data_IF_524564291585
#
_entry.id   IF_524564291585
#
_cell.length_a   1.000
_cell.length_b   1.000
_cell.length_c   1.000
_cell.angle_alpha   90.00
_cell.angle_beta   90.00
_cell.angle_gamma   90.00
#
_symmetry.space_group_name_H-M   'P 1'
#
loop_
_entity.id
_entity.type
_entity.pdbx_description
1 polymer ?
#
# COMPACT_ATOMS: atom_id res chain seq x y z
N UNK A 1 -6.54 -3.19 -8.65
CA UNK A 1 -5.78 -3.35 -7.94
C UNK A 1 -4.75 -4.31 -6.80
N UNK A 2 -5.04 -3.84 -5.75
CA UNK A 2 -4.80 -4.83 -4.37
C UNK A 2 -5.20 -5.76 -4.36
N UNK A 3 -6.87 -6.66 -4.62
CA UNK A 3 -6.98 -7.61 -5.17
C UNK A 3 -6.35 -8.66 -6.00
N UNK A 4 -6.54 -8.17 -7.28
CA UNK A 4 -5.32 -8.79 -8.25
C UNK A 4 -3.79 -8.67 -7.96
N UNK A 5 -3.41 -8.24 -7.43
CA UNK A 5 -1.94 -8.07 -7.05
C UNK A 5 -1.95 -9.33 -5.55
N UNK A 6 -2.60 -9.49 -4.67
CA UNK A 6 -2.81 -9.59 -3.54
C UNK A 6 -2.85 -11.73 -4.52
N UNK A 7 -4.02 -12.11 -4.86
CA UNK A 7 -4.25 -13.15 -6.02
C UNK A 7 -3.22 -13.77 -6.71
N UNK A 8 -1.87 -13.04 -7.17
CA UNK A 8 -1.33 -12.61 -7.96
C UNK A 8 -0.04 -13.45 -6.79
N UNK A 9 0.66 -12.75 -5.71
CA UNK A 9 1.67 -12.72 -4.83
C UNK A 9 1.50 -14.48 -3.93
N UNK A 10 0.11 -14.46 -4.17
CA UNK A 10 0.00 -16.28 -3.91
C UNK A 10 0.43 -17.12 -4.53
N UNK A 11 0.48 -16.72 -6.35
CA UNK A 11 0.72 -17.79 -7.26
C UNK A 11 2.32 -17.40 -7.97
N UNK A 12 2.73 -16.18 -7.78
CA UNK A 12 3.96 -15.68 -8.21
C UNK A 12 4.68 -14.88 -8.07
N UNK A 13 5.91 -14.66 -7.76
CA UNK A 13 7.01 -13.93 -7.97
C UNK A 13 7.68 -12.57 -8.27
N UNK A 14 6.78 -12.85 -9.67
CA UNK A 14 7.22 -11.91 -10.85
C UNK A 14 6.72 -10.33 -10.70
N UNK A 15 5.69 -9.99 -9.74
CA UNK A 15 5.59 -9.06 -8.92
C UNK A 15 6.24 -8.10 -7.88
N UNK A 16 5.93 -8.72 -7.31
CA UNK A 16 7.17 -8.66 -5.87
C UNK A 16 8.25 -8.32 -6.47
N UNK A 17 9.47 -8.80 -6.71
CA UNK A 17 10.42 -8.80 -7.38
C UNK A 17 10.47 -7.64 -8.31
N UNK A 18 9.43 -6.90 -8.97
CA UNK A 18 9.73 -5.98 -9.57
C UNK A 18 9.85 -4.85 -8.92
N UNK A 19 8.96 -4.85 -7.39
CA UNK A 19 8.82 -3.79 -6.64
C UNK A 19 10.51 -3.73 -5.81
N UNK A 20 10.99 -4.95 -5.24
CA UNK A 20 11.88 -4.72 -4.67
C UNK A 20 13.30 -5.24 -5.42
N UNK A 21 13.63 -4.72 -6.86
CA UNK A 21 14.40 -4.92 -7.60
C UNK A 21 15.81 -4.14 -7.14
N UNK A 22 16.58 -3.97 -6.74
CA UNK A 22 17.57 -3.49 -6.27
C UNK A 22 18.38 -4.18 -4.88
N UNK A 23 18.07 -5.41 -4.62
CA UNK A 23 18.76 -6.75 -3.78
C UNK A 23 18.76 -7.63 -4.76
N UNK A 24 19.80 -8.72 -4.55
CA UNK A 24 19.76 -10.04 -5.45
C UNK A 24 18.52 -10.53 -5.09
N UNK A 25 17.90 -11.26 -6.49
CA UNK A 25 17.12 -12.22 -6.56
C UNK A 25 16.57 -12.90 -5.58
N UNK A 26 17.53 -13.44 -4.97
CA UNK A 26 17.38 -14.92 -4.04
C UNK A 26 16.82 -14.44 -3.05
N UNK A 27 16.79 -13.02 -2.27
CA UNK A 27 16.43 -12.86 -1.06
C UNK A 27 15.08 -11.92 -1.10
N UNK A 28 14.56 -12.27 -2.19
CA UNK A 28 12.97 -12.06 -2.40
C UNK A 28 12.30 -13.33 -2.30
N UNK A 29 11.96 -13.97 -1.34
CA UNK A 29 11.45 -15.38 -0.85
C UNK A 29 9.85 -15.62 -1.09
N UNK A 30 9.16 -16.49 -1.43
CA UNK A 30 8.07 -16.94 -1.29
C UNK A 30 7.27 -16.51 -0.27
N UNK A 31 7.74 -16.54 0.80
CA UNK A 31 7.36 -16.30 2.05
C UNK A 31 6.78 -15.39 2.32
N UNK A 32 8.08 -14.30 2.34
CA UNK A 32 8.11 -12.68 1.93
C UNK A 32 7.23 -12.14 1.10
N UNK A 33 6.74 -12.49 0.14
CA UNK A 33 5.40 -12.50 -1.24
C UNK A 33 4.37 -12.11 -0.66
N UNK A 34 4.26 -13.49 0.06
CA UNK A 34 2.95 -14.34 0.53
C UNK A 34 2.27 -13.02 1.53
N UNK A 35 3.38 -12.75 2.91
CA UNK A 35 3.06 -12.14 3.62
C UNK A 35 2.82 -10.48 3.16
N UNK A 36 3.46 -10.14 2.39
CA UNK A 36 3.36 -8.98 1.61
C UNK A 36 2.07 -8.73 0.82
N UNK A 37 1.42 -9.75 -0.04
CA UNK A 37 0.55 -10.17 -0.58
C UNK A 37 -0.71 -10.07 0.56
N UNK A 38 -0.82 -10.47 2.29
CA UNK A 38 -1.58 -10.71 2.91
C UNK A 38 -1.89 -9.21 3.63
N UNK A 39 -0.65 -8.76 3.93
CA UNK A 39 -0.80 -7.05 4.16
C UNK A 39 -1.73 -6.07 3.45
N UNK A 40 -1.30 -6.38 1.89
CA UNK A 40 -1.87 -5.57 0.73
C UNK A 40 -3.74 -5.70 0.88
N UNK A 41 -3.77 -6.89 0.98
CA UNK A 41 -5.36 -7.38 0.96
C UNK A 41 -6.16 -6.92 2.19
N UNK A 42 -5.25 -7.04 3.79
CA UNK A 42 -5.67 -6.41 4.46
C UNK A 42 -6.11 -5.04 4.56
N UNK A 43 -5.05 -3.94 4.24
CA UNK A 43 -5.46 -2.65 3.81
C UNK A 43 -6.33 -2.40 2.55
N UNK A 44 -6.33 -3.35 1.41
CA UNK A 44 -7.82 -3.30 0.69
C UNK A 44 -9.12 -3.71 1.31
N UNK A 45 -8.81 -4.37 2.31
CA UNK A 45 -10.55 -4.97 3.17
C UNK A 45 -10.77 -3.64 3.71
N UNK A 46 -9.86 -2.97 4.61
CA UNK A 46 -10.11 -1.95 5.92
C UNK A 46 -10.29 -0.35 4.64
N UNK A 47 -10.04 -0.49 3.40
CA UNK A 47 -10.14 0.91 2.61
C UNK A 47 -11.56 0.17 1.88
N UNK A 48 -11.95 -0.88 1.68
CA UNK A 48 -12.93 -1.23 1.05
C UNK A 48 -14.44 -1.04 1.98
N UNK A 49 -14.27 -1.32 3.42
CA UNK A 49 -14.94 -0.87 4.27
C UNK A 49 -15.56 0.29 4.68
N UNK A 50 -14.43 1.33 4.39
CA UNK A 50 -13.86 2.56 5.05
C UNK A 50 -14.75 3.52 3.81
N UNK A 51 -14.99 2.91 2.49
CA UNK A 51 -15.59 3.37 1.69
C UNK A 51 -17.14 3.38 1.60
N UNK A 52 -17.84 2.34 2.28
CA UNK A 52 -19.08 2.60 2.66
C UNK A 52 -19.20 3.35 3.94
N UNK A 53 -18.52 3.68 4.48
CA UNK A 53 -18.86 4.70 6.27
C UNK A 53 -17.51 5.73 5.90
N UNK A 54 -17.64 6.65 5.18
CA UNK A 54 -16.55 7.96 5.14
C UNK A 54 -17.06 8.71 6.40
N UNK A 55 -18.10 8.79 6.98
CA UNK A 55 -18.16 9.60 7.38
C UNK A 55 -18.23 9.24 9.48
N UNK A 56 -18.29 7.80 9.26
CA UNK A 56 -17.36 7.30 10.34
C UNK A 56 -15.92 8.03 10.72
N UNK A 57 -15.61 8.70 11.51
CA UNK A 57 -14.48 9.15 12.46
C UNK A 57 -13.25 7.63 12.23
N UNK A 58 -13.54 6.95 12.75
CA UNK A 58 -13.02 5.28 13.18
C UNK A 58 -12.71 4.91 11.59
N UNK A 59 -13.53 4.77 10.61
CA UNK A 59 -13.46 4.40 9.65
C UNK A 59 -12.47 4.86 8.69
N UNK A 60 -12.91 6.59 8.60
CA UNK A 60 -11.84 7.16 7.79
C UNK A 60 -10.45 7.50 8.46
N UNK A 61 -10.14 7.30 9.85
CA UNK A 61 -8.88 7.34 10.30
C UNK A 61 -7.98 5.88 10.04
N UNK A 62 -8.88 4.91 10.21
CA UNK A 62 -8.01 3.47 9.59
C UNK A 62 -7.78 3.34 8.05
N UNK A 63 -8.83 4.35 7.17
CA UNK A 63 -8.50 4.12 6.00
C UNK A 63 -6.94 5.04 5.74
N UNK A 64 -6.97 6.13 6.68
CA UNK A 64 -6.43 7.50 6.77
C UNK A 64 -4.88 6.89 6.61
N UNK A 65 -4.45 6.15 7.98
CA UNK A 65 -3.66 5.34 8.39
C UNK A 65 -2.99 4.29 7.31
N UNK A 66 -4.18 3.27 7.12
CA UNK A 66 -3.60 2.37 6.13
C UNK A 66 -3.01 2.75 4.97
N UNK A 67 -3.42 4.08 3.98
CA UNK A 67 -2.62 4.55 3.55
C UNK A 67 -1.03 5.45 3.70
N UNK A 68 -1.29 5.72 4.68
CA UNK A 68 0.24 6.24 5.55
C UNK A 68 1.46 5.04 5.99
N UNK A 69 0.76 4.70 6.26
CA UNK A 69 2.05 3.14 6.17
C UNK A 69 2.28 2.49 5.26
N UNK A 70 1.35 2.48 3.91
CA UNK A 70 1.75 2.18 2.57
C UNK A 70 2.64 2.99 2.31
N UNK A 71 2.92 4.52 2.23
CA UNK A 71 3.32 5.83 2.09
C UNK A 71 4.63 5.57 2.75
N UNK A 72 4.54 5.33 3.88
CA UNK A 72 5.91 5.12 4.90
C UNK A 72 7.30 4.30 4.39
N UNK A 73 6.27 2.90 4.17
CA UNK A 73 7.25 1.79 3.84
C UNK A 73 7.81 1.80 2.21
N UNK A 74 7.03 2.46 1.11
CA UNK A 74 7.83 2.72 0.10
C UNK A 74 8.56 3.37 0.07
N UNK A 75 8.41 4.68 1.31
CA UNK A 75 9.41 6.00 1.14
C UNK A 75 10.88 5.27 2.06
N UNK A 76 10.56 4.29 2.30
CA UNK A 76 11.33 3.52 3.49
C UNK A 76 12.82 3.16 2.84
N UNK A 77 11.87 2.07 1.69
CA UNK A 77 12.58 1.02 0.96
C UNK A 77 13.32 2.48 -0.01
N UNK A 78 12.65 2.95 -0.61
CA UNK A 78 13.44 3.69 -1.95
C UNK A 78 14.58 4.66 -1.00
N UNK A 79 14.20 5.33 0.11
CA UNK A 79 15.51 6.40 0.96
C UNK A 79 16.49 5.78 1.86
N UNK A 80 15.69 4.87 2.05
CA UNK A 80 16.86 4.29 3.80
C UNK A 80 17.40 2.62 3.52
N UNK A 81 16.35 2.28 3.08
CA UNK A 81 16.84 0.37 2.95
C UNK A 81 17.03 0.32 1.75
N UNK A 82 16.98 1.60 0.44
CA UNK A 82 17.60 1.21 -0.74
C UNK A 82 17.29 -0.21 -1.32
N UNK A 83 16.20 -0.77 -1.16
CA UNK A 83 15.82 -1.96 -1.97
C UNK A 83 15.16 -2.30 -2.98
N UNK A 84 14.57 -0.58 -3.47
CA UNK A 84 13.65 -0.55 -4.53
C UNK A 84 14.48 0.65 -5.39
N UNK A 85 14.88 0.18 -6.55
CA UNK A 85 14.90 1.74 -7.32
C UNK A 85 13.09 2.18 -7.91
N UNK A 86 13.30 3.35 -7.96
CA UNK A 86 12.83 4.18 -8.45
C UNK A 86 12.21 3.29 -9.91
N UNK A 87 11.08 3.01 -10.16
CA UNK A 87 10.53 1.92 -11.01
C UNK A 87 8.79 2.37 -11.62
N UNK A 88 8.21 2.08 -12.29
CA UNK A 88 6.57 2.25 -12.20
C UNK A 88 6.01 1.50 -11.29
N UNK A 89 6.53 0.40 -10.88
CA UNK A 89 5.24 -0.54 -9.51
C UNK A 89 5.39 0.14 -7.86
N UNK A 90 6.89 0.67 -8.04
CA UNK A 90 6.83 1.77 -6.93
C UNK A 90 6.58 2.84 -6.93
N UNK A 91 6.84 3.90 -8.15
CA UNK A 91 5.80 5.33 -8.41
C UNK A 91 4.63 4.78 -8.21
N UNK A 92 3.86 3.97 -8.97
CA UNK A 92 2.27 3.37 -8.94
C UNK A 92 1.61 3.51 -7.56
N UNK A 93 2.49 2.95 -6.84
CA UNK A 93 2.51 2.55 -5.03
C UNK A 93 2.24 4.31 -4.36
N UNK A 94 3.53 4.76 -4.64
CA UNK A 94 3.91 6.01 -4.14
C UNK A 94 3.04 7.50 -4.44
N UNK A 95 2.61 7.58 -5.81
CA UNK A 95 1.67 8.53 -6.32
C UNK A 95 0.64 8.08 -5.65
N UNK A 96 -0.18 6.85 -5.68
CA UNK A 96 -1.56 6.55 -5.05
C UNK A 96 -1.65 6.78 -3.80
N UNK A 97 -0.79 6.60 -3.01
CA UNK A 97 -0.92 6.64 -1.47
C UNK A 97 -0.71 8.07 -1.14
N UNK A 98 0.14 8.98 -1.64
CA UNK A 98 0.38 10.42 -1.34
C UNK A 98 -0.99 11.22 -2.06
N UNK A 99 -1.73 11.10 -3.01
CA UNK A 99 -2.50 11.58 -3.97
C UNK A 99 -4.10 11.01 -2.83
N UNK A 100 -3.88 10.07 -2.64
CA UNK A 100 -5.02 9.66 -1.28
C UNK A 100 -4.90 10.19 0.19
N UNK A 101 -3.58 10.26 0.63
CA UNK A 101 -3.52 10.85 1.43
C UNK A 101 -3.75 12.72 1.74
N UNK A 102 -3.38 12.92 0.68
CA UNK A 102 -3.89 14.67 0.26
C UNK A 102 -4.88 14.77 -0.01
N UNK A 103 -5.70 13.90 -0.94
CA UNK A 103 -7.36 14.10 -0.72
C UNK A 103 -7.82 14.11 0.92
N UNK A 104 -7.40 13.13 1.72
CA UNK A 104 -8.00 12.71 3.08
C UNK A 104 -7.91 13.51 3.79
N UNK A 105 -6.42 14.10 3.69
CA UNK A 105 -6.50 15.49 4.67
C UNK A 105 -6.95 16.42 4.33
N UNK A 106 -7.28 16.94 2.73
CA UNK A 106 -8.28 18.02 2.82
C UNK A 106 -9.95 17.74 2.63
N UNK A 107 -10.50 16.59 2.93
CA UNK A 107 -11.65 16.14 3.04
C UNK A 107 -12.07 15.78 4.16
N UNK A 108 -10.78 15.52 5.17
CA UNK A 108 -11.36 15.15 6.84
C UNK A 108 -12.80 16.16 7.02
N UNK A 109 -12.93 17.34 7.19
CA UNK A 109 -14.20 17.90 7.38
C UNK A 109 -15.05 17.62 6.91
N UNK A 110 -15.53 17.40 6.10
CA UNK A 110 -16.65 17.24 4.61
C UNK A 110 -16.48 16.20 4.95
N UNK A 111 -16.38 15.14 5.41
CA UNK A 111 -16.63 13.52 5.32
C UNK A 111 -16.65 13.69 6.82
N UNK A 112 -15.86 13.66 7.54
CA UNK A 112 -16.09 13.58 9.67
C UNK A 112 -16.58 14.63 9.64
N UNK A 113 -17.69 14.57 9.69
CA UNK A 113 -18.74 16.07 10.56
C UNK A 113 -18.55 15.52 12.28
N UNK A 114 -18.41 16.77 12.96
CA UNK A 114 -17.88 16.44 14.70
C UNK A 114 -19.53 16.01 15.01
#
# INVERSE_FOLDING_TARGET
MAVFNSAQNFSTLKLTRRIYNNVPPATVTPLQARTFAAWTLTSAVVRGYAAYHLNEKIMYDMALITYLIAFAHFASELLIFRTATPNAGVFSTVIVSTTSLVWMFTQYTYYVKA
#
